data_IF_038977150947
#
_entry.id   IF_038977150947
#
_cell.length_a   1.000
_cell.length_b   1.000
_cell.length_c   1.000
_cell.angle_alpha   90.00
_cell.angle_beta   90.00
_cell.angle_gamma   90.00
#
_symmetry.space_group_name_H-M   'P 1'
#
loop_
_entity.id
_entity.type
_entity.pdbx_description
1 polymer ?
#
# COMPACT_ATOMS: atom_id res chain seq x y z
N UNK A 1 -22.98 15.71 -21.49
CA UNK A 1 -23.02 16.35 -20.47
C UNK A 1 -22.67 15.84 -19.14
N UNK A 2 -23.51 14.58 -18.93
CA UNK A 2 -23.27 14.00 -17.29
C UNK A 2 -21.82 13.02 -17.23
N UNK A 3 -20.94 12.69 -18.14
CA UNK A 3 -19.28 12.67 -17.88
C UNK A 3 -18.58 13.34 -17.69
N UNK A 4 -18.94 14.86 -18.49
CA UNK A 4 -18.11 16.14 -17.99
C UNK A 4 -18.32 16.20 -16.51
N UNK A 5 -19.91 16.28 -15.61
CA UNK A 5 -19.78 16.97 -14.41
C UNK A 5 -19.58 15.10 -13.57
N UNK A 6 -19.36 14.23 -13.59
CA UNK A 6 -18.91 13.08 -13.17
C UNK A 6 -17.35 13.36 -12.89
N UNK A 7 -16.78 13.54 -13.52
CA UNK A 7 -15.25 13.73 -14.09
C UNK A 7 -14.71 14.66 -13.41
N UNK A 8 -15.54 15.81 -13.47
CA UNK A 8 -15.39 17.42 -12.39
C UNK A 8 -15.62 16.70 -10.84
N UNK A 9 -16.24 16.03 -10.67
CA UNK A 9 -16.95 15.48 -9.07
C UNK A 9 -15.83 14.70 -8.59
N UNK A 10 -15.36 13.71 -9.38
CA UNK A 10 -14.20 12.73 -9.59
C UNK A 10 -12.98 13.74 -8.97
N UNK A 11 -12.26 14.94 -9.86
CA UNK A 11 -11.91 15.36 -9.84
C UNK A 11 -11.93 16.31 -8.19
N UNK A 12 -12.88 17.01 -7.94
CA UNK A 12 -13.11 17.88 -6.81
C UNK A 12 -13.06 17.02 -5.38
N UNK A 13 -13.59 15.99 -5.38
CA UNK A 13 -13.79 14.98 -3.97
C UNK A 13 -12.62 14.39 -3.93
N UNK A 14 -11.82 13.79 -4.96
CA UNK A 14 -10.66 12.80 -4.92
C UNK A 14 -9.05 13.27 -5.42
N UNK A 15 -9.03 14.02 -6.43
CA UNK A 15 -7.91 14.46 -6.98
C UNK A 15 -7.36 16.23 -6.16
N UNK A 16 -8.08 16.81 -6.02
CA UNK A 16 -8.13 17.86 -4.70
C UNK A 16 -7.31 18.10 -3.79
N UNK A 17 -8.42 16.94 -3.02
CA UNK A 17 -7.98 16.69 -1.31
C UNK A 17 -6.53 15.80 -1.64
N UNK A 18 -6.09 14.81 -2.79
CA UNK A 18 -4.96 14.15 -3.05
C UNK A 18 -3.72 15.34 -3.25
N UNK A 19 -4.18 16.40 -4.12
CA UNK A 19 -3.23 17.04 -4.51
C UNK A 19 -2.62 18.58 -2.96
N UNK A 20 -3.83 19.03 -1.96
CA UNK A 20 -3.74 19.29 -1.03
C UNK A 20 -3.06 18.79 -0.04
N UNK A 21 -3.19 17.38 0.33
CA UNK A 21 -1.85 16.11 0.99
C UNK A 21 -0.98 16.50 0.38
N UNK A 22 -0.46 16.57 -0.80
CA UNK A 22 0.73 16.34 -1.13
C UNK A 22 1.59 17.91 -1.32
N UNK A 23 0.82 19.12 -1.67
CA UNK A 23 1.28 20.21 -1.68
C UNK A 23 1.69 20.69 -0.44
N UNK A 24 1.46 20.09 0.63
CA UNK A 24 2.62 19.92 2.26
C UNK A 24 3.29 19.07 3.18
N UNK A 25 4.52 18.95 2.32
CA UNK A 25 5.49 18.28 2.45
C UNK A 25 5.61 17.48 3.69
N UNK A 26 5.15 18.61 5.09
CA UNK A 26 5.08 18.06 6.41
C UNK A 26 3.74 17.34 6.61
N UNK A 27 2.81 17.33 6.19
CA UNK A 27 1.24 17.23 6.22
C UNK A 27 0.78 15.95 5.68
N UNK A 28 1.73 15.49 4.20
CA UNK A 28 1.86 14.35 3.96
C UNK A 28 3.00 13.19 4.66
N UNK A 29 3.91 13.85 5.44
CA UNK A 29 4.54 13.23 5.64
C UNK A 29 3.91 12.87 7.25
N UNK A 30 3.40 13.59 7.88
CA UNK A 30 2.45 13.35 9.15
C UNK A 30 1.06 11.93 8.63
N UNK A 31 0.56 12.40 7.76
CA UNK A 31 -0.56 11.34 7.39
C UNK A 31 0.10 9.80 6.70
N UNK A 32 1.10 10.16 6.17
CA UNK A 32 1.71 8.45 5.00
C UNK A 32 2.02 7.93 6.87
N UNK A 33 3.02 8.64 7.61
CA UNK A 33 3.77 8.20 8.50
C UNK A 33 2.95 7.34 9.23
N UNK A 34 1.48 8.21 9.86
CA UNK A 34 0.24 7.43 10.73
C UNK A 34 -0.11 5.99 10.12
N UNK A 35 -0.90 6.50 9.03
CA UNK A 35 -1.64 5.75 8.40
C UNK A 35 -0.34 4.05 8.14
N UNK A 36 0.77 4.32 7.76
CA UNK A 36 1.57 3.00 7.86
C UNK A 36 1.93 2.67 8.72
N UNK A 37 2.13 3.50 9.69
CA UNK A 37 2.38 2.81 11.20
C UNK A 37 1.73 1.94 11.68
N UNK A 38 0.11 2.61 11.31
CA UNK A 38 -0.84 1.79 11.88
C UNK A 38 -1.08 0.88 11.40
N UNK A 39 -0.83 0.73 9.93
CA UNK A 39 -0.94 -0.77 9.00
C UNK A 39 -0.12 -1.69 9.54
N UNK A 40 1.40 -1.27 9.67
CA UNK A 40 2.44 -2.30 9.91
C UNK A 40 2.31 -2.42 11.52
N UNK A 41 1.88 -1.90 12.78
CA UNK A 41 1.48 -1.94 13.98
C UNK A 41 0.66 -3.20 13.86
N UNK A 42 -0.16 -3.42 13.10
CA UNK A 42 -1.78 -4.27 12.54
C UNK A 42 -0.59 -5.35 12.24
N UNK A 43 -0.10 -5.54 11.09
CA UNK A 43 0.32 -6.41 10.43
C UNK A 43 1.31 -7.40 11.49
N UNK A 44 2.40 -6.47 11.89
CA UNK A 44 2.74 -6.82 13.26
C UNK A 44 2.33 -7.62 14.06
N UNK A 45 0.97 -7.10 14.55
CA UNK A 45 0.24 -7.97 15.83
C UNK A 45 -0.43 -9.10 15.40
N UNK A 46 -0.68 -9.36 13.89
CA UNK A 46 -1.83 -10.77 13.40
C UNK A 46 -0.29 -11.75 13.18
N UNK A 47 0.93 -11.23 12.61
CA UNK A 47 2.24 -12.18 12.10
C UNK A 47 2.29 -12.65 13.43
N UNK A 48 2.96 -11.98 14.84
CA UNK A 48 3.12 -12.69 15.95
C UNK A 48 2.08 -13.83 16.62
N UNK A 49 0.36 -13.24 16.76
CA UNK A 49 -0.66 -13.46 17.06
C UNK A 49 -1.33 -15.11 16.22
N UNK A 50 0.04 -15.45 14.64
CA UNK A 50 -0.59 -16.13 14.50
C UNK A 50 -2.07 -16.13 13.52
N UNK A 51 -2.73 -14.95 14.02
CA UNK A 51 -4.16 -15.04 13.08
C UNK A 51 -3.94 -14.80 11.68
N UNK A 52 -4.56 -15.51 10.88
CA UNK A 52 -4.78 -15.28 9.19
C UNK A 52 -5.33 -14.25 9.25
N UNK A 53 -4.83 -13.51 8.65
CA UNK A 53 -5.78 -11.90 8.41
C UNK A 53 -6.82 -12.61 7.50
N UNK A 54 -8.09 -12.76 7.85
CA UNK A 54 -9.19 -12.63 7.37
C UNK A 54 -9.46 -11.69 6.25
N UNK A 55 -8.88 -12.12 5.21
CA UNK A 55 -9.88 -10.73 3.79
C UNK A 55 -11.08 -11.93 3.89
N UNK A 56 -11.89 -10.83 3.94
CA UNK A 56 -13.07 -11.25 3.68
C UNK A 56 -13.45 -12.30 2.23
N UNK A 57 -13.30 -13.26 2.44
CA UNK A 57 -13.76 -14.34 0.68
C UNK A 57 -14.86 -13.34 0.29
N UNK A 58 -15.08 -12.89 -1.16
CA UNK A 58 -16.10 -12.40 -1.88
C UNK A 58 -17.10 -13.71 -1.59
N UNK A 59 -18.20 -13.67 -1.74
CA UNK A 59 -18.97 -14.80 -1.78
C UNK A 59 -19.59 -14.96 -2.93
N UNK A 60 -20.28 -15.82 -3.67
CA UNK A 60 -20.50 -16.57 -5.11
C UNK A 60 -20.93 -15.85 -5.78
N UNK A 61 -21.92 -14.65 -4.96
CA UNK A 61 -22.85 -13.85 -5.45
C UNK A 61 -22.53 -12.56 -6.46
N UNK A 62 -20.90 -12.29 -5.27
CA UNK A 62 -20.01 -11.09 -5.26
C UNK A 62 -19.53 -11.06 -6.21
N UNK A 63 -18.75 -12.67 -7.06
CA UNK A 63 -17.90 -13.58 -7.89
C UNK A 63 -19.47 -13.04 -9.37
N UNK A 64 -20.44 -13.15 -9.55
CA UNK A 64 -21.14 -14.07 -10.20
C UNK A 64 -21.34 -11.87 -10.60
N UNK A 65 -21.59 -11.04 -9.61
CA UNK A 65 -22.03 -9.81 -10.18
C UNK A 65 -21.60 -9.13 -10.96
N UNK A 66 -19.56 -9.47 -10.48
CA UNK A 66 -18.41 -9.18 -11.60
C UNK A 66 -18.61 -9.39 -12.28
N UNK A 67 -18.53 -11.09 -12.64
CA UNK A 67 -18.42 -11.42 -14.23
C UNK A 67 -19.88 -10.65 -15.10
N UNK A 68 -20.46 -10.75 -14.99
CA UNK A 68 -22.03 -9.85 -15.08
C UNK A 68 -21.91 -8.56 -15.23
N UNK A 69 -20.88 -7.70 -14.63
CA UNK A 69 -20.91 -6.65 -14.95
C UNK A 69 -19.31 -6.23 -15.69
N UNK A 70 -18.83 -7.40 -16.26
CA UNK A 70 -17.86 -7.85 -17.54
C UNK A 70 -18.47 -7.75 -18.67
N UNK A 71 -19.16 -8.71 -18.53
CA UNK A 71 -20.19 -8.76 -20.31
C UNK A 71 -20.99 -8.41 -20.54
N UNK A 72 -21.55 -7.35 -19.39
CA UNK A 72 -22.57 -5.76 -19.73
C UNK A 72 -21.79 -4.48 -20.38
N UNK A 73 -20.89 -4.55 -19.68
CA UNK A 73 -20.05 -3.14 -19.46
C UNK A 73 -18.95 -2.72 -19.83
N UNK A 74 -18.20 -4.12 -20.38
CA UNK A 74 -17.06 -4.65 -21.07
C UNK A 74 -16.22 -4.34 -20.01
N UNK A 75 -16.54 -3.75 -18.80
CA UNK A 75 -15.34 -3.12 -17.73
C UNK A 75 -15.04 -4.20 -16.89
N UNK A 76 -13.36 -4.50 -16.98
CA UNK A 76 -12.75 -5.64 -15.96
C UNK A 76 -12.39 -4.77 -14.39
N UNK A 77 -13.93 -5.25 -13.65
CA UNK A 77 -13.61 -4.36 -12.37
C UNK A 77 -12.39 -5.30 -11.70
N UNK A 78 -12.27 -6.82 -11.93
CA UNK A 78 -10.83 -7.30 -11.37
C UNK A 78 -9.48 -6.80 -11.68
N UNK A 79 -9.32 -5.90 -13.01
CA UNK A 79 -8.08 -5.56 -13.39
C UNK A 79 -8.08 -4.31 -12.65
N UNK A 80 -9.03 -3.76 -12.64
CA UNK A 80 -9.15 -2.22 -11.92
C UNK A 80 -8.82 -2.03 -10.51
N UNK A 81 -9.48 -3.48 -9.78
CA UNK A 81 -9.13 -3.44 -8.56
C UNK A 81 -7.52 -3.69 -8.19
N UNK A 82 -6.84 -4.74 -8.92
CA UNK A 82 -5.32 -5.17 -9.37
C UNK A 82 -4.23 -3.46 -9.50
N UNK A 83 -4.72 -2.80 -10.48
CA UNK A 83 -4.36 -1.59 -10.76
C UNK A 83 -4.16 -0.57 -9.64
N UNK A 84 -5.11 -0.52 -8.74
CA UNK A 84 -5.54 0.56 -7.94
C UNK A 84 -4.23 -0.39 -6.36
N UNK A 85 -4.18 -1.67 -6.16
CA UNK A 85 -3.70 -2.24 -5.68
C UNK A 85 -2.16 -1.99 -5.50
N UNK A 86 -1.78 -2.14 -7.12
CA UNK A 86 -0.54 -1.27 -7.59
C UNK A 86 -0.15 0.07 -7.48
N UNK A 87 -0.80 0.77 -7.53
CA UNK A 87 -0.88 2.44 -7.50
C UNK A 87 -0.91 2.23 -6.20
N UNK A 88 -1.59 1.90 -4.82
CA UNK A 88 -1.47 2.02 -3.84
C UNK A 88 0.31 1.48 -3.32
N UNK A 89 0.51 0.56 -3.56
CA UNK A 89 2.23 0.00 -2.85
C UNK A 89 3.46 0.86 -3.79
N UNK A 90 3.03 1.68 -5.03
CA UNK A 90 3.94 2.74 -5.88
C UNK A 90 4.00 3.71 -4.91
N UNK A 91 2.61 4.19 -3.97
CA UNK A 91 2.35 5.52 -3.43
C UNK A 91 3.45 5.25 -2.20
N UNK A 92 3.26 3.88 -1.37
CA UNK A 92 3.87 3.31 -0.43
C UNK A 92 5.79 3.43 -0.86
N UNK A 93 6.19 2.96 -1.81
CA UNK A 93 7.78 3.09 -2.21
C UNK A 93 8.22 4.28 -2.08
N UNK A 94 7.01 5.51 -2.67
CA UNK A 94 7.42 6.89 -3.02
C UNK A 94 8.02 7.93 -1.88
N UNK A 95 6.84 6.72 -0.73
CA UNK A 95 6.97 7.69 0.45
C UNK A 95 8.29 7.08 1.49
N UNK A 96 8.88 5.99 0.83
CA UNK A 96 9.78 5.30 1.81
C UNK A 96 11.21 5.99 0.94
N UNK A 97 11.15 5.89 -0.25
CA UNK A 97 12.26 6.93 -0.57
C UNK A 97 12.52 8.42 -0.58
N UNK A 98 11.03 8.79 -0.42
CA UNK A 98 11.48 10.36 0.42
C UNK A 98 11.65 10.09 1.90
N UNK A 99 11.63 9.21 2.82
CA UNK A 99 11.76 9.33 3.58
C UNK A 99 13.39 8.59 3.68
N UNK A 100 13.77 8.13 2.98
CA UNK A 100 15.45 7.98 2.53
C UNK A 100 16.14 9.04 2.37
N UNK A 101 15.60 10.03 1.48
CA UNK A 101 15.98 11.46 1.41
C UNK A 101 16.65 12.54 2.45
N UNK A 102 15.18 12.59 3.38
CA UNK A 102 15.00 13.57 4.76
C UNK A 102 16.16 13.27 5.78
N UNK A 103 16.11 11.32 5.94
CA UNK A 103 17.45 11.21 6.99
C UNK A 103 18.42 11.09 6.69
N UNK A 104 18.59 10.98 5.61
CA UNK A 104 20.35 10.82 5.45
C UNK A 104 21.15 10.36 5.71
N UNK A 105 20.94 9.16 6.35
CA UNK A 105 21.97 7.95 7.29
C UNK A 105 21.62 6.59 6.61
N UNK A 106 22.61 6.17 6.96
CA UNK A 106 22.36 4.64 5.94
C UNK A 106 21.95 3.79 6.83
N UNK A 107 21.82 3.96 7.91
CA UNK A 107 20.89 2.56 8.84
C UNK A 107 19.61 3.04 8.19
N UNK A 108 19.17 3.94 7.92
CA UNK A 108 17.52 4.00 7.35
C UNK A 108 17.44 3.95 6.15
N UNK A 109 18.46 3.85 5.42
CA UNK A 109 18.90 3.08 3.86
C UNK A 109 18.76 2.23 3.37
N UNK A 110 19.26 0.91 4.44
CA UNK A 110 19.47 -0.44 4.64
C UNK A 110 17.91 -0.74 4.81
N UNK A 111 17.37 -0.38 5.70
CA UNK A 111 15.64 -0.28 6.22
C UNK A 111 14.96 -0.33 5.11
N UNK A 112 14.76 1.05 4.55
CA UNK A 112 14.19 1.43 3.48
C UNK A 112 13.96 0.70 1.96
N UNK A 113 15.33 0.33 2.12
CA UNK A 113 15.89 -1.07 1.07
C UNK A 113 14.49 -2.29 1.26
N UNK A 114 15.38 -2.95 2.43
CA UNK A 114 13.91 -4.15 2.92
C UNK A 114 12.83 -3.97 2.67
N UNK A 115 12.33 -2.32 3.07
CA UNK A 115 10.89 -2.13 2.81
C UNK A 115 10.26 -2.03 1.30
N UNK A 116 11.41 -1.65 0.44
CA UNK A 116 10.67 -1.51 -1.00
C UNK A 116 10.98 -2.62 -1.83
N UNK A 117 12.08 -3.25 -1.42
CA UNK A 117 11.89 -4.78 -2.08
C UNK A 117 11.00 -5.82 -1.67
N UNK A 118 10.18 -5.48 -0.46
CA UNK A 118 9.01 -5.97 0.14
C UNK A 118 7.94 -5.23 -1.00
N UNK A 119 7.88 -4.51 -0.63
CA UNK A 119 6.29 -4.31 -1.50
C UNK A 119 6.41 -4.65 -3.34
N UNK A 120 7.71 -3.92 -3.52
CA UNK A 120 7.98 -5.10 -4.96
C UNK A 120 7.67 -6.05 -5.10
N UNK A 121 8.31 -6.88 -4.38
CA UNK A 121 7.13 -8.31 -4.35
C UNK A 121 6.05 -8.45 -3.98
N UNK A 122 5.06 -7.92 -3.45
CA UNK A 122 3.77 -7.65 -3.45
C UNK A 122 2.93 -7.47 -4.81
N UNK A 123 3.77 -6.44 -5.36
CA UNK A 123 3.21 -5.47 -6.69
C UNK A 123 3.30 -7.15 -7.34
N UNK A 124 5.00 -8.04 -7.58
CA UNK A 124 4.61 -9.06 -8.38
C UNK A 124 3.70 -10.10 -8.19
N UNK A 125 3.45 -10.24 -6.79
CA UNK A 125 2.19 -11.38 -6.51
C UNK A 125 1.25 -10.58 -7.18
N UNK A 126 0.80 -9.36 -7.04
CA UNK A 126 -0.34 -9.23 -7.00
C UNK A 126 -0.87 -9.18 -8.88
N UNK A 127 0.02 -8.96 -9.48
CA UNK A 127 -0.33 -9.53 -10.79
C UNK A 127 0.38 -10.86 -11.31
N UNK A 128 0.30 -11.83 -10.58
CA UNK A 128 0.44 -13.36 -10.69
C UNK A 128 -0.78 -13.75 -10.23
N UNK A 129 -1.31 -13.34 -9.02
CA UNK A 129 -2.74 -13.88 -8.92
C UNK A 129 -3.92 -13.21 -10.01
N UNK A 130 -3.82 -12.16 -10.72
CA UNK A 130 -4.46 -11.93 -12.32
C UNK A 130 -4.59 -12.92 -12.85
N UNK A 131 -3.05 -13.47 -13.44
CA UNK A 131 -2.70 -14.50 -13.93
C UNK A 131 -3.34 -15.84 -13.23
N UNK A 132 -3.90 -16.22 -12.34
CA UNK A 132 -3.96 -17.35 -11.38
C UNK A 132 -2.84 -17.92 -11.20
N UNK A 133 -1.52 -17.83 -11.06
CA UNK A 133 -0.29 -18.61 -10.92
C UNK A 133 -0.09 -17.96 -9.51
N UNK A 134 -0.44 -19.39 -8.82
CA UNK A 134 -0.15 -19.33 -7.83
C UNK A 134 1.35 -19.39 -7.36
N UNK A 135 1.52 -18.22 -6.65
CA UNK A 135 3.33 -18.35 -6.22
C UNK A 135 3.25 -19.65 -4.72
N UNK A 136 3.81 -20.39 -5.00
CA UNK A 136 4.27 -21.12 -3.79
C UNK A 136 5.39 -21.14 -2.59
N UNK A 137 5.09 -19.91 -1.99
CA UNK A 137 5.99 -19.34 -0.79
C UNK A 137 5.34 -20.35 0.39
N UNK A 138 6.01 -20.65 0.87
CA UNK A 138 5.98 -21.56 2.06
C UNK A 138 5.31 -20.64 3.07
N UNK A 139 4.13 -20.63 4.02
CA UNK A 139 3.32 -19.69 4.76
C UNK A 139 4.49 -19.10 5.77
N UNK A 140 5.31 -19.84 6.51
CA UNK A 140 6.06 -19.64 7.51
C UNK A 140 7.24 -18.28 7.06
N UNK A 141 7.80 -18.89 5.46
CA UNK A 141 8.65 -17.88 4.98
C UNK A 141 7.83 -16.49 4.61
N UNK A 142 6.75 -16.14 3.93
CA UNK A 142 5.69 -15.32 3.92
C UNK A 142 5.49 -14.54 5.19
N UNK A 143 5.52 -15.04 6.40
CA UNK A 143 4.95 -14.28 7.53
C UNK A 143 6.30 -13.86 8.31
N UNK A 144 7.63 -14.58 7.81
CA UNK A 144 8.42 -14.04 8.42
C UNK A 144 8.93 -12.58 7.78
N UNK A 145 8.86 -13.36 6.29
CA UNK A 145 9.08 -11.35 5.63
C UNK A 145 8.32 -10.71 5.53
N UNK A 146 7.20 -10.50 5.88
CA UNK A 146 6.01 -9.73 6.51
C UNK A 146 6.89 -8.97 7.47
N UNK A 147 6.81 -9.64 8.16
CA UNK A 147 6.74 -9.42 10.14
C UNK A 147 8.64 -8.62 9.91
N UNK A 148 9.17 -8.79 9.13
CA UNK A 148 10.72 -8.40 8.69
C UNK A 148 10.51 -7.10 8.32
N UNK A 149 9.83 -7.00 7.39
CA UNK A 149 9.31 -6.11 6.60
C UNK A 149 8.87 -4.83 7.18
N UNK A 150 7.50 -5.04 8.14
CA UNK A 150 6.92 -4.20 8.81
C UNK A 150 7.76 -3.11 10.09
N UNK A 151 8.55 -4.42 10.60
CA UNK A 151 9.39 -3.93 11.80
C UNK A 151 10.20 -2.96 11.10
N UNK A 152 10.38 -3.04 9.73
CA UNK A 152 11.55 -1.71 9.41
C UNK A 152 10.69 -0.95 8.95
N UNK A 153 9.50 -1.34 8.67
CA UNK A 153 8.88 0.07 8.52
C UNK A 153 8.25 1.45 9.49
N UNK A 154 8.24 0.47 10.86
CA UNK A 154 7.86 1.12 11.56
C UNK A 154 9.56 1.39 12.50
N UNK A 155 10.44 1.12 12.23
CA UNK A 155 11.45 1.54 12.65
C UNK A 155 11.88 2.87 11.64
N UNK A 156 11.68 2.87 10.37
CA UNK A 156 12.19 4.02 9.70
C UNK A 156 11.33 4.68 9.73
N UNK A 157 10.03 4.64 10.48
CA UNK A 157 8.99 5.95 10.15
C UNK A 157 9.29 6.66 11.74
N UNK A 158 9.64 5.78 12.59
CA UNK A 158 10.25 6.48 14.34
C UNK A 158 11.82 6.79 14.06
N UNK A 159 12.41 6.90 13.39
CA UNK A 159 14.06 7.23 13.17
C UNK A 159 13.64 8.55 12.54
N UNK A 160 12.74 8.44 11.25
CA UNK A 160 12.84 9.96 10.80
C UNK A 160 12.11 10.66 11.56
N UNK A 161 11.02 10.25 12.13
CA UNK A 161 10.70 11.61 12.88
C UNK A 161 10.81 12.11 13.80
N UNK A 162 12.34 11.39 14.77
CA UNK A 162 13.32 11.62 15.71
C UNK A 162 13.99 13.10 14.77
N UNK A 163 14.52 12.53 14.08
CA UNK A 163 15.51 13.57 13.19
C UNK A 163 15.08 14.89 12.88
N UNK A 164 13.56 14.75 11.99
CA UNK A 164 12.56 16.03 11.34
C UNK A 164 12.23 16.89 12.67
N UNK A 165 11.94 16.08 14.44
CA UNK A 165 11.63 16.85 15.57
C UNK A 165 13.10 17.48 15.83
N UNK A 166 14.46 17.19 16.02
CA UNK A 166 15.63 17.26 15.93
C UNK A 166 15.99 17.99 15.18
N UNK A 167 15.45 18.44 14.10
CA UNK A 167 15.86 19.57 12.61
C UNK A 167 15.30 20.94 12.67
N UNK A 168 14.24 20.83 13.67
CA UNK A 168 13.22 22.26 13.75
C UNK A 168 13.83 23.33 14.98
#
# INVERSE_FOLDING_TARGET
>A
MQIHSFLAMIFVFVILPLFLLFSNHIIFYITMSLILLIDSIRSIYFSISGKKIITPELDEEDLEFIDNLKTTTGFDLKWFNTCLKIARYLIVILFYIYCSFIANSMIVNILVTIVILYWIHRIIDSYKEEINIKTVLPFNIERIINLIANISSAFVIALVSIIRIKMK
#
